data_IF_159689037857
#
_entry.id   IF_159689037857
#
_cell.length_a   1.000
_cell.length_b   1.000
_cell.length_c   1.000
_cell.angle_alpha   90.00
_cell.angle_beta   90.00
_cell.angle_gamma   90.00
#
_symmetry.space_group_name_H-M   'P 1'
#
loop_
_entity.id
_entity.type
_entity.pdbx_description
1 polymer ?
#
# COMPACT_ATOMS: atom_id res chain seq x y z
N UNK A 1 -0.27 -0.42 12.95
CA UNK A 1 -0.70 -0.88 14.01
C UNK A 1 -0.07 -2.12 14.91
N UNK A 2 -0.27 -2.66 15.86
CA UNK A 2 0.37 -4.29 16.42
C UNK A 2 -0.64 -4.69 17.08
N UNK A 3 -0.77 -5.90 17.21
CA UNK A 3 -1.57 -7.25 17.50
C UNK A 3 -0.95 -8.32 17.52
N UNK A 4 -1.83 -9.20 18.61
CA UNK A 4 -0.93 -10.48 18.58
C UNK A 4 -1.31 -11.66 17.83
N UNK A 5 -1.09 -12.62 17.68
CA UNK A 5 -1.16 -13.93 17.09
C UNK A 5 -2.68 -14.26 17.26
N UNK A 6 -3.07 -14.34 18.31
CA UNK A 6 -4.30 -14.98 19.12
C UNK A 6 -5.59 -13.98 18.21
N UNK A 7 -5.16 -12.85 18.70
CA UNK A 7 -6.34 -11.47 18.05
C UNK A 7 -6.49 -11.68 16.57
N UNK A 8 -5.52 -11.83 16.32
CA UNK A 8 -5.36 -11.96 14.53
C UNK A 8 -6.35 -13.46 14.24
N UNK A 9 -5.96 -14.31 14.76
CA UNK A 9 -6.92 -15.46 14.56
C UNK A 9 -8.44 -15.68 14.55
N UNK A 10 -8.67 -14.81 15.74
CA UNK A 10 -9.88 -14.71 16.50
C UNK A 10 -11.05 -13.35 15.79
N UNK A 11 -9.90 -12.43 15.00
CA UNK A 11 -10.88 -11.60 14.40
C UNK A 11 -10.22 -11.16 12.69
N UNK A 12 -9.68 -12.48 11.79
CA UNK A 12 -9.23 -12.34 10.84
C UNK A 12 -9.92 -11.19 9.81
N UNK A 13 -10.89 -11.52 9.78
CA UNK A 13 -11.91 -10.32 8.50
C UNK A 13 -11.71 -8.63 8.82
N UNK A 14 -11.74 -8.32 10.09
CA UNK A 14 -11.62 -7.21 10.52
C UNK A 14 -10.14 -6.91 9.95
N UNK A 15 -8.78 -7.59 10.57
CA UNK A 15 -7.64 -7.30 10.57
C UNK A 15 -7.61 -7.50 8.69
N UNK A 16 -8.06 -8.18 7.94
CA UNK A 16 -7.55 -8.09 6.07
C UNK A 16 -8.32 -7.18 6.23
N UNK A 17 -9.38 -6.45 6.51
CA UNK A 17 -10.19 -5.09 5.73
C UNK A 17 -9.04 -3.90 6.15
N UNK A 18 -8.69 -3.84 7.72
CA UNK A 18 -7.44 -2.62 7.62
C UNK A 18 -5.98 -3.08 7.09
N UNK A 19 -6.25 -4.01 6.36
CA UNK A 19 -4.44 -4.17 6.25
C UNK A 19 -4.40 -3.52 4.43
N UNK A 20 -6.12 -3.54 4.02
CA UNK A 20 -6.24 -2.68 2.76
C UNK A 20 -5.75 -1.54 3.04
N UNK A 21 -5.74 -0.34 3.96
CA UNK A 21 -5.28 0.72 4.62
C UNK A 21 -3.96 0.92 5.22
N UNK A 22 -3.31 -0.18 6.11
CA UNK A 22 -2.57 0.29 6.86
C UNK A 22 -2.30 -1.12 7.36
N UNK A 23 -0.24 -0.63 7.64
CA UNK A 23 0.41 -1.94 8.08
C UNK A 23 -0.03 -2.22 9.47
N UNK A 24 -0.03 -3.48 9.51
CA UNK A 24 -0.24 -4.05 11.09
C UNK A 24 0.88 -5.44 11.37
N UNK A 25 1.55 -4.79 12.57
CA UNK A 25 3.02 -5.74 12.79
C UNK A 25 2.18 -7.01 14.02
N UNK A 26 2.51 -7.98 13.65
CA UNK A 26 1.55 -9.46 14.37
C UNK A 26 2.93 -9.91 15.36
N UNK A 27 2.47 -9.78 16.62
CA UNK A 27 3.10 -10.23 17.84
C UNK A 27 2.92 -11.61 18.28
N UNK A 28 3.81 -12.26 18.64
CA UNK A 28 4.24 -13.62 19.77
C UNK A 28 5.19 -13.48 20.79
N UNK A 29 4.19 -13.90 21.92
CA UNK A 29 5.04 -13.85 23.12
C UNK A 29 6.23 -12.28 23.05
N UNK A 30 5.42 -11.20 22.73
CA UNK A 30 5.95 -10.17 23.26
C UNK A 30 6.59 -9.40 21.75
N UNK A 31 7.00 -10.49 21.04
CA UNK A 31 8.17 -10.12 19.84
C UNK A 31 7.63 -9.93 18.79
N UNK A 32 7.42 -9.16 17.63
CA UNK A 32 6.91 -9.04 16.33
C UNK A 32 7.84 -10.26 15.40
N UNK A 33 6.39 -10.97 14.73
CA UNK A 33 7.12 -12.34 14.03
C UNK A 33 6.57 -11.86 12.86
N UNK A 34 6.30 -11.43 12.36
CA UNK A 34 4.92 -10.82 11.20
C UNK A 34 4.29 -9.65 11.01
N UNK A 35 4.42 -9.18 9.72
CA UNK A 35 3.05 -7.79 9.31
C UNK A 35 2.63 -8.34 7.71
N UNK A 36 1.69 -7.56 8.38
CA UNK A 36 0.10 -8.00 7.42
C UNK A 36 0.15 -6.60 6.86
N UNK A 37 -0.25 -6.37 5.54
CA UNK A 37 -0.07 -5.30 4.73
C UNK A 37 -0.39 -5.75 3.25
N UNK A 38 -1.14 -4.47 2.27
CA UNK A 38 -1.78 -4.86 1.36
C UNK A 38 -0.82 -5.31 0.20
N UNK A 39 -0.71 -5.84 -0.79
CA UNK A 39 0.49 -5.96 -1.32
C UNK A 39 0.18 -4.54 -2.68
N UNK A 40 -0.88 -3.55 -2.74
CA UNK A 40 -0.70 -3.10 -3.55
C UNK A 40 -0.79 -1.41 -3.24
N UNK A 41 -0.24 -1.38 -1.73
CA UNK A 41 -0.29 -0.06 -1.31
C UNK A 41 1.06 0.46 -1.72
N UNK A 42 2.03 -0.40 -1.73
CA UNK A 42 3.11 0.22 -2.76
C UNK A 42 3.38 0.76 -3.70
N UNK A 43 2.57 0.58 -4.92
CA UNK A 43 1.90 0.78 -5.93
C UNK A 43 1.21 2.40 -6.12
N UNK A 44 0.23 2.29 -5.07
CA UNK A 44 -0.27 3.61 -4.45
C UNK A 44 0.35 4.47 -4.56
N UNK A 45 1.61 4.40 -3.01
CA UNK A 45 2.35 5.24 -3.03
C UNK A 45 3.89 5.65 -4.14
N UNK A 46 4.19 4.98 -4.39
CA UNK A 46 4.80 5.13 -5.52
C UNK A 46 3.82 6.14 -6.47
N UNK A 47 2.90 6.03 -7.50
CA UNK A 47 2.06 6.64 -7.99
C UNK A 47 1.49 7.93 -7.31
N UNK A 48 1.36 8.17 -6.05
CA UNK A 48 0.70 9.76 -5.42
C UNK A 48 2.47 10.63 -5.41
N UNK A 49 3.73 9.62 -5.09
CA UNK A 49 4.95 9.96 -5.07
C UNK A 49 4.88 11.00 -6.43
N UNK A 50 4.92 10.13 -7.47
CA UNK A 50 4.88 10.23 -8.93
C UNK A 50 4.14 11.49 -9.14
N UNK A 51 2.62 11.72 -8.79
CA UNK A 51 1.47 12.86 -8.73
C UNK A 51 2.27 14.51 -8.28
N UNK A 52 3.14 13.89 -7.41
CA UNK A 52 3.39 14.88 -6.38
C UNK A 52 4.68 15.80 -7.30
N UNK A 53 5.12 15.18 -8.55
CA UNK A 53 6.11 15.21 -9.53
C UNK A 53 5.78 16.15 -10.35
N UNK A 54 4.23 15.55 -10.85
CA UNK A 54 3.40 16.03 -11.84
C UNK A 54 2.84 16.91 -11.78
N UNK A 55 2.86 18.07 -13.13
CA UNK A 55 2.17 19.10 -12.76
C UNK A 55 0.84 18.80 -13.65
N UNK A 56 -0.05 19.25 -12.42
CA UNK A 56 -1.71 18.33 -12.09
C UNK A 56 -2.29 18.74 -13.88
N UNK A 57 -1.84 19.32 -14.66
CA UNK A 57 -2.53 19.36 -16.18
C UNK A 57 -1.78 18.33 -17.20
N UNK A 58 -1.41 17.33 -16.78
CA UNK A 58 -0.51 16.20 -18.19
C UNK A 58 -1.66 15.40 -17.80
N UNK A 59 -2.85 14.96 -18.92
CA UNK A 59 -3.98 14.04 -19.03
C UNK A 59 -3.05 12.93 -19.06
N UNK A 60 -3.80 11.57 -18.95
CA UNK A 60 -3.06 10.17 -19.55
C UNK A 60 -2.84 9.64 -21.10
N UNK A 61 -3.33 11.05 -21.75
CA UNK A 61 -3.32 11.15 -23.33
C UNK A 61 -1.90 11.78 -23.75
N UNK A 62 -1.42 12.99 -23.11
CA UNK A 62 -0.33 13.36 -22.96
C UNK A 62 0.72 12.82 -22.78
N UNK A 63 0.59 12.16 -21.65
CA UNK A 63 2.15 11.48 -21.20
C UNK A 63 2.30 10.33 -21.90
N UNK A 64 1.48 9.58 -22.52
CA UNK A 64 1.35 8.20 -23.84
C UNK A 64 2.25 9.17 -24.97
N UNK A 65 1.67 10.32 -25.26
CA UNK A 65 2.04 10.97 -26.43
C UNK A 65 3.90 10.94 -26.76
N UNK A 66 4.33 12.13 -25.08
CA UNK A 66 5.54 11.94 -24.86
C UNK A 66 6.18 10.94 -25.10
N UNK A 67 5.43 9.89 -24.66
CA UNK A 67 6.80 8.23 -24.68
C UNK A 67 6.79 7.85 -26.25
N UNK A 68 5.67 8.07 -27.07
CA UNK A 68 5.61 7.68 -28.48
C UNK A 68 6.65 8.60 -29.22
N UNK A 69 7.02 10.11 -28.86
CA UNK A 69 7.98 11.00 -29.74
C UNK A 69 9.79 10.83 -29.13
N UNK A 70 9.80 10.07 -28.15
CA UNK A 70 10.80 9.78 -27.43
C UNK A 70 12.08 8.46 -28.50
N UNK A 71 10.98 7.93 -29.24
CA UNK A 71 11.39 6.52 -29.43
C UNK A 71 11.61 6.60 -31.31
#
# INVERSE_FOLDING_TARGET
MSITATELKTNLGKYLALAATEDIFITQYGKVIAKLSSPFQSRIEIAESLFGSLPQTTTWEEAKEARLETL
#
